data_IF_167302351744
#
_entry.id   IF_167302351744
#
_cell.length_a   1.000
_cell.length_b   1.000
_cell.length_c   1.000
_cell.angle_alpha   90.00
_cell.angle_beta   90.00
_cell.angle_gamma   90.00
#
_symmetry.space_group_name_H-M   'P 1'
#
loop_
_entity.id
_entity.type
_entity.pdbx_description
1 polymer ?
#
# COMPACT_ATOMS: atom_id res chain seq x y z
N UNK A 1 4.83 8.89 7.89
CA UNK A 1 4.67 7.23 8.81
C UNK A 1 2.95 7.88 9.96
N UNK A 2 2.86 8.94 9.81
CA UNK A 2 1.52 8.94 10.51
C UNK A 2 0.12 8.54 10.43
N UNK A 3 0.67 7.91 9.25
CA UNK A 3 -1.14 6.73 9.21
C UNK A 3 -0.86 5.09 9.07
N UNK A 4 0.31 4.87 9.75
CA UNK A 4 0.87 3.81 10.14
C UNK A 4 0.84 3.77 12.00
N UNK A 5 0.35 2.35 12.93
CA UNK A 5 0.81 2.29 13.69
C UNK A 5 1.87 2.67 14.67
N UNK A 6 2.06 3.82 15.82
CA UNK A 6 3.17 4.26 15.89
C UNK A 6 4.05 3.33 17.10
N UNK A 7 3.30 1.89 17.40
CA UNK A 7 3.83 0.81 17.88
C UNK A 7 4.93 0.58 17.14
N UNK A 8 4.88 0.20 16.00
CA UNK A 8 5.59 -0.24 14.82
C UNK A 8 5.50 -1.29 14.44
N UNK A 9 4.33 -1.96 15.10
CA UNK A 9 4.01 -3.30 14.35
C UNK A 9 3.22 -3.49 13.22
N UNK A 10 3.89 -3.04 12.25
CA UNK A 10 3.19 -3.02 10.78
C UNK A 10 4.11 -3.83 9.85
N UNK A 11 3.40 -4.38 8.71
CA UNK A 11 3.84 -5.19 7.46
C UNK A 11 3.59 -4.73 6.04
N UNK A 12 3.96 -4.79 5.16
CA UNK A 12 3.76 -4.52 3.94
C UNK A 12 4.29 -5.65 3.21
N UNK A 13 3.36 -5.96 2.35
CA UNK A 13 4.12 -6.79 0.87
C UNK A 13 3.87 -6.37 -0.29
N UNK A 14 4.54 -5.81 -0.80
CA UNK A 14 4.97 -5.33 -2.16
C UNK A 14 4.77 -6.42 -3.29
N UNK A 15 5.08 -5.14 -4.45
CA UNK A 15 4.74 -5.81 -5.71
C UNK A 15 5.82 -6.54 -6.39
N UNK A 16 6.94 -6.39 -5.74
CA UNK A 16 8.43 -7.24 -5.94
C UNK A 16 8.08 -8.81 -5.82
N UNK A 17 8.94 -9.94 -6.68
CA UNK A 17 8.72 -11.05 -6.25
C UNK A 17 8.55 -11.47 -4.98
N UNK A 18 10.01 -11.08 -4.15
CA UNK A 18 10.16 -11.41 -2.83
C UNK A 18 9.78 -10.56 -1.98
N UNK A 19 9.07 -9.51 -1.85
CA UNK A 19 9.39 -8.15 -1.21
C UNK A 19 7.98 -8.44 -0.02
N UNK A 20 8.73 -8.62 0.88
CA UNK A 20 8.42 -8.35 2.55
C UNK A 20 9.44 -7.63 3.13
N UNK A 21 8.73 -6.47 3.92
CA UNK A 21 8.99 -4.85 5.02
C UNK A 21 8.48 -5.50 6.19
N UNK A 22 9.24 -5.37 7.36
CA UNK A 22 7.99 -5.41 9.15
C UNK A 22 8.75 -4.33 9.40
N UNK A 23 8.49 -4.25 10.54
CA UNK A 23 8.42 -2.95 11.38
C UNK A 23 8.24 -1.75 10.75
N UNK A 24 8.62 -0.66 11.82
CA UNK A 24 8.54 0.79 11.13
C UNK A 24 10.06 0.85 10.33
N UNK A 25 10.79 0.55 10.59
CA UNK A 25 12.11 0.65 9.88
C UNK A 25 12.46 0.15 8.32
N UNK A 26 11.66 -1.06 7.85
CA UNK A 26 11.47 -2.07 6.77
C UNK A 26 10.52 -0.90 5.79
N UNK A 27 9.66 -1.17 6.29
CA UNK A 27 8.29 -0.15 5.69
C UNK A 27 8.70 1.20 5.59
N UNK A 28 9.49 1.96 6.55
CA UNK A 28 10.24 3.37 6.41
C UNK A 28 10.79 3.09 4.69
N UNK A 29 11.76 2.18 4.70
CA UNK A 29 12.97 1.88 3.90
C UNK A 29 12.31 2.03 2.51
N UNK A 30 11.28 1.09 2.70
CA UNK A 30 10.52 0.41 1.09
C UNK A 30 9.48 1.77 0.94
N UNK A 31 8.38 2.69 1.56
CA UNK A 31 8.29 3.89 1.07
C UNK A 31 9.20 4.77 0.36
N UNK A 32 10.43 5.44 1.25
CA UNK A 32 11.26 5.96 0.40
C UNK A 32 11.94 5.68 -0.76
N UNK A 33 12.28 4.52 -0.83
CA UNK A 33 12.46 3.94 -2.22
C UNK A 33 11.39 3.76 -3.10
N UNK A 34 10.82 3.75 -3.52
CA UNK A 34 9.52 3.88 -3.85
C UNK A 34 8.90 5.18 -3.95
N UNK A 35 8.93 6.09 -3.23
CA UNK A 35 8.81 7.37 -3.61
C UNK A 35 9.83 8.43 -4.53
N UNK A 36 11.41 7.59 -4.01
CA UNK A 36 12.31 8.24 -4.81
C UNK A 36 12.21 7.47 -6.70
N UNK A 37 11.75 6.89 -6.62
CA UNK A 37 11.57 5.52 -7.85
C UNK A 37 10.33 6.24 -8.52
N UNK A 38 9.44 7.05 -7.90
CA UNK A 38 7.96 6.80 -8.08
C UNK A 38 7.97 7.65 -9.83
N UNK A 39 7.48 6.89 -10.74
CA UNK A 39 7.04 6.54 -12.01
C UNK A 39 5.69 6.91 -12.45
N UNK A 40 4.78 7.21 -11.51
CA UNK A 40 3.58 7.00 -11.35
C UNK A 40 2.96 8.59 -11.77
N UNK A 41 1.94 8.29 -12.73
CA UNK A 41 1.47 9.67 -13.25
C UNK A 41 -0.31 9.51 -13.10
N UNK A 42 -0.76 8.70 -12.80
CA UNK A 42 -2.02 8.42 -12.13
C UNK A 42 -2.40 7.41 -11.20
N UNK A 43 -3.39 7.01 -10.66
CA UNK A 43 -3.96 5.93 -10.23
C UNK A 43 -5.36 6.17 -10.60
N UNK A 44 -6.17 4.71 -11.19
CA UNK A 44 -7.53 4.17 -11.05
C UNK A 44 -7.72 3.68 -10.57
N UNK A 45 -9.05 4.19 -9.68
CA UNK A 45 -9.27 3.33 -8.47
C UNK A 45 -11.09 2.63 -9.64
N UNK A 46 -10.74 1.12 -9.26
CA UNK A 46 -11.91 0.03 -9.19
C UNK A 46 -12.70 -0.40 -8.49
N UNK A 47 -13.28 -1.61 -8.62
CA UNK A 47 -13.60 -2.16 -7.15
C UNK A 47 -13.27 -2.35 -6.05
N UNK A 48 -13.97 -2.36 -4.88
CA UNK A 48 -13.56 -2.32 -3.55
C UNK A 48 -14.17 -2.72 -2.56
N UNK A 49 -13.89 -3.45 -1.71
CA UNK A 49 -14.69 -3.97 -0.87
C UNK A 49 -14.34 -3.78 1.35
N UNK A 50 -15.18 -3.94 1.58
CA UNK A 50 -14.73 -3.24 3.14
C UNK A 50 -15.16 -4.21 4.16
N UNK A 51 -14.93 -5.10 4.87
CA UNK A 51 -15.20 -6.19 5.65
C UNK A 51 -14.53 -5.34 7.04
N UNK A 52 -15.89 -5.44 8.09
CA UNK A 52 -15.54 -4.81 9.37
C UNK A 52 -15.62 -6.15 10.68
N UNK A 53 -14.91 -5.72 11.24
CA UNK A 53 -15.20 -7.25 12.11
C UNK A 53 -14.02 -6.58 13.82
N UNK A 54 -14.90 -6.59 14.57
CA UNK A 54 -14.39 -6.31 16.17
C UNK A 54 -13.29 -5.32 16.50
N UNK A 55 -13.17 -4.52 15.70
CA UNK A 55 -12.04 -3.49 15.92
C UNK A 55 -11.42 -3.24 14.58
N UNK A 56 -11.65 -4.28 13.83
CA UNK A 56 -10.28 -4.42 12.70
C UNK A 56 -11.40 -4.05 11.53
N UNK A 57 -10.39 -3.60 10.35
CA UNK A 57 -11.02 -3.30 9.12
C UNK A 57 -9.99 -4.10 8.13
N UNK A 58 -10.47 -4.72 6.94
CA UNK A 58 -9.63 -5.25 5.77
C UNK A 58 -10.48 -4.19 4.65
N UNK A 59 -9.74 -3.57 4.13
CA UNK A 59 -10.22 -3.10 2.58
C UNK A 59 -9.62 -3.51 1.72
N UNK A 60 -9.73 -4.18 0.80
CA UNK A 60 -9.58 -4.66 -0.68
C UNK A 60 -9.89 -4.03 -1.30
N UNK A 61 -9.00 -3.43 -2.24
CA UNK A 61 -9.15 -2.72 -3.56
C UNK A 61 -8.08 -3.13 -4.78
N UNK A 62 -8.84 -3.13 -5.99
CA UNK A 62 -8.38 -3.37 -7.19
C UNK A 62 -8.32 -1.53 -7.90
N UNK A 63 -7.09 -1.36 -8.20
CA UNK A 63 -6.77 -0.33 -8.73
C UNK A 63 -5.39 -0.58 -9.83
N UNK A 64 -5.55 0.56 -10.96
CA UNK A 64 -4.58 0.36 -12.15
C UNK A 64 -3.82 1.88 -11.75
N UNK A 65 -2.21 1.16 -11.91
CA UNK A 65 -1.32 2.19 -11.93
C UNK A 65 -0.76 2.62 -13.65
N UNK A 66 -0.90 4.05 -13.52
CA UNK A 66 -0.14 3.94 -15.35
C UNK A 66 0.81 4.88 -14.72
N UNK A 67 2.04 4.35 -15.05
CA UNK A 67 3.66 4.09 -14.95
C UNK A 67 4.29 4.68 -16.08
N UNK A 68 4.99 5.80 -16.34
CA UNK A 68 5.90 6.28 -17.09
C UNK A 68 7.27 5.48 -17.23
N UNK A 69 7.70 5.07 -18.37
CA UNK A 69 8.90 3.94 -18.21
C UNK A 69 9.52 4.43 -19.69
N UNK A 70 10.79 4.24 -20.15
CA UNK A 70 11.86 4.40 -21.38
C UNK A 70 10.87 3.92 -22.64
N UNK A 71 10.33 3.16 -21.96
CA UNK A 71 9.62 2.91 -23.46
C UNK A 71 7.91 3.18 -23.43
N UNK A 72 7.88 4.33 -22.65
CA UNK A 72 6.47 4.54 -22.94
C UNK A 72 5.66 4.45 -21.83
N UNK A 73 4.32 5.04 -21.81
CA UNK A 73 3.35 4.63 -21.05
C UNK A 73 2.86 3.38 -20.90
N UNK A 74 2.92 2.75 -19.64
CA UNK A 74 2.48 1.39 -19.17
C UNK A 74 1.32 1.14 -17.95
N UNK A 75 0.09 0.23 -18.09
CA UNK A 75 -0.79 0.18 -17.22
C UNK A 75 -0.44 -1.12 -16.23
N UNK A 76 -0.98 -0.74 -14.95
CA UNK A 76 -0.18 -2.24 -14.18
C UNK A 76 -1.90 -2.29 -13.15
N UNK A 77 -2.27 -3.22 -13.91
CA UNK A 77 -3.38 -3.61 -12.50
C UNK A 77 -2.52 -4.60 -11.46
N UNK A 78 -3.17 -4.19 -10.14
CA UNK A 78 -3.01 -4.45 -8.67
C UNK A 78 -4.06 -4.36 -7.67
N UNK A 79 -3.86 -5.41 -6.84
CA UNK A 79 -4.86 -5.83 -5.91
C UNK A 79 -4.19 -5.23 -4.59
N UNK A 80 -4.49 -4.51 -3.82
CA UNK A 80 -4.26 -3.85 -2.94
C UNK A 80 -4.72 -4.17 -1.74
N UNK A 81 -4.56 -5.12 -0.71
CA UNK A 81 -5.15 -4.92 0.88
C UNK A 81 -4.64 -4.20 2.14
N UNK A 82 -5.57 -3.50 2.79
CA UNK A 82 -4.95 -2.41 3.51
C UNK A 82 -5.59 -3.01 4.60
N UNK A 83 -5.21 -3.48 5.94
CA UNK A 83 -5.47 -4.40 7.19
C UNK A 83 -5.90 -2.99 8.34
N UNK A 84 -6.27 -2.30 8.67
CA UNK A 84 -6.32 -1.30 9.80
C UNK A 84 -7.23 -1.76 11.20
N UNK A 85 -6.17 -1.50 12.39
CA UNK A 85 -6.77 -1.35 13.52
C UNK A 85 -7.80 -0.39 14.03
N UNK A 86 -8.72 -0.35 15.57
CA UNK A 86 -9.02 0.73 15.85
C UNK A 86 -8.87 1.14 16.56
N UNK A 87 -7.70 2.61 16.93
CA UNK A 87 -7.40 3.00 17.85
C UNK A 87 -8.37 4.35 18.01
N UNK A 88 -7.74 5.47 18.19
CA UNK A 88 -8.59 6.94 18.66
C UNK A 88 -9.15 7.04 16.84
N UNK A 89 -8.34 6.82 16.05
CA UNK A 89 -8.59 6.44 14.27
C UNK A 89 -8.51 5.01 13.79
N UNK A 90 -8.50 4.53 12.65
CA UNK A 90 -8.23 3.75 11.57
C UNK A 90 -6.66 4.36 11.32
N UNK A 91 -6.33 3.29 11.89
CA UNK A 91 -4.43 2.64 11.39
C UNK A 91 -4.21 1.35 10.77
#
# INVERSE_FOLDING_TARGET
MSVFDPSGNISVIGTGEDELFSGAPGVRELFQRNFSEATASKFEWGWYDIVISSGCVVVSQCLTIYLNTEGGEISVPVRWTVVLKKVERWL
#
